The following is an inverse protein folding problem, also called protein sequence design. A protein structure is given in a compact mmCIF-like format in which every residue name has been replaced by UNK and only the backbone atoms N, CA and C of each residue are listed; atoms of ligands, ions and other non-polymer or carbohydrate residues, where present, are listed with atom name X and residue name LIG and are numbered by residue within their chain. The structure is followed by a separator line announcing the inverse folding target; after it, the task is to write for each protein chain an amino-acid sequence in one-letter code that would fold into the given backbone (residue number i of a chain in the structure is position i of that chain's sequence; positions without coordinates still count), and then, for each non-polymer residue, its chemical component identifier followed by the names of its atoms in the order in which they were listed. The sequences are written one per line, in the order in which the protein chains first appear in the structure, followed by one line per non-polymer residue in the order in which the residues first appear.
data_IF_967332436493
#
_entry.id   IF_967332436493
#
_cell.length_a   1.000
_cell.length_b   1.000
_cell.length_c   1.000
_cell.angle_alpha   90.00
_cell.angle_beta   90.00
_cell.angle_gamma   90.00
#
_symmetry.space_group_name_H-M   'P 1'
#
loop_
_entity.id
_entity.type
_entity.pdbx_description
1 polymer ?
#
# COMPACT_ATOMS: atom_id res chain seq x y z
N UNK A 1 16.09 22.45 12.37
CA UNK A 1 14.20 22.38 12.53
C UNK A 1 14.21 21.49 13.55
N UNK A 2 12.74 21.69 14.06
CA UNK A 2 12.26 20.94 15.48
C UNK A 2 11.39 20.00 14.68
N UNK A 3 11.52 18.47 15.65
CA UNK A 3 11.05 17.29 15.38
C UNK A 3 9.34 17.73 15.80
N UNK A 4 8.74 16.88 15.45
CA UNK A 4 7.47 17.72 15.78
C UNK A 4 7.17 16.34 16.90
N UNK A 5 6.76 16.15 18.06
CA UNK A 5 6.25 15.99 19.50
C UNK A 5 4.88 15.47 19.14
N UNK A 6 4.77 13.95 19.66
CA UNK A 6 3.72 12.98 19.84
C UNK A 6 2.55 13.87 20.23
N UNK A 7 1.35 13.74 19.38
CA UNK A 7 0.06 14.03 19.68
C UNK A 7 -0.44 13.51 21.20
N UNK A 8 -0.63 14.25 22.60
CA UNK A 8 -0.84 13.30 23.33
C UNK A 8 -2.54 13.52 23.45
N UNK A 9 -3.68 12.50 24.22
CA UNK A 9 -4.81 12.47 23.91
C UNK A 9 -5.21 12.49 25.25
N UNK A 10 -5.46 13.00 26.06
CA UNK A 10 -5.95 13.04 27.34
C UNK A 10 -7.11 12.20 27.51
N UNK A 11 -7.18 11.11 28.55
CA UNK A 11 -8.51 10.51 28.25
C UNK A 11 -8.69 10.15 29.85
N UNK A 12 -9.83 9.38 30.32
CA UNK A 12 -10.08 9.61 31.93
C UNK A 12 -9.07 8.72 33.14
N UNK A 13 -8.82 7.62 32.14
CA UNK A 13 -7.71 6.80 33.11
C UNK A 13 -5.91 7.02 32.46
N UNK A 14 -6.05 8.35 31.87
CA UNK A 14 -4.42 8.91 31.83
C UNK A 14 -4.45 9.00 30.42
N UNK A 15 -3.05 9.37 30.00
CA UNK A 15 -3.22 9.77 28.39
C UNK A 15 -2.50 9.23 27.41
N UNK A 16 -2.91 9.11 26.28
CA UNK A 16 -3.00 8.32 25.42
C UNK A 16 -1.93 8.77 24.33
N UNK A 17 -1.09 8.43 23.48
CA UNK A 17 -0.45 8.72 22.16
C UNK A 17 -0.93 7.39 20.96
N UNK A 18 -1.08 8.55 19.67
CA UNK A 18 -1.03 7.70 18.42
C UNK A 18 0.05 7.00 17.73
N UNK A 19 -0.13 5.39 17.32
CA UNK A 19 0.61 4.57 16.43
C UNK A 19 0.19 4.17 15.00
N UNK A 20 0.60 5.38 14.12
CA UNK A 20 0.03 5.15 12.88
C UNK A 20 0.69 4.85 12.15
N UNK A 21 0.58 3.43 11.34
CA UNK A 21 1.42 3.58 9.89
C UNK A 21 0.56 3.27 8.78
N UNK A 22 0.87 3.89 7.44
CA UNK A 22 -0.24 3.82 6.41
C UNK A 22 0.50 3.07 5.19
N UNK A 23 -0.22 2.56 4.20
CA UNK A 23 -0.45 1.57 2.80
C UNK A 23 -0.48 2.43 2.22
N UNK A 24 0.06 2.98 1.13
CA UNK A 24 -0.06 3.68 0.29
C UNK A 24 -0.30 3.31 -1.50
N UNK A 25 -1.61 3.26 -1.83
CA UNK A 25 -1.35 2.01 -3.20
C UNK A 25 -1.07 3.26 -4.09
N UNK A 26 0.00 2.94 -5.19
CA UNK A 26 -0.62 3.69 -6.38
C UNK A 26 0.09 3.48 -8.00
N UNK A 27 -1.06 3.76 -8.45
CA UNK A 27 -1.26 2.85 -9.68
C UNK A 27 0.27 3.58 -10.30
N UNK A 28 1.06 2.70 -11.09
CA UNK A 28 2.14 2.91 -12.18
C UNK A 28 1.68 3.74 -13.38
N UNK A 29 1.96 4.95 -13.27
CA UNK A 29 1.84 5.94 -15.01
C UNK A 29 1.90 5.27 -15.95
N UNK A 30 1.57 3.84 -16.35
CA UNK A 30 1.96 2.72 -17.37
C UNK A 30 1.45 2.68 -18.52
N UNK A 31 1.53 2.62 -20.18
CA UNK A 31 0.20 2.52 -20.86
C UNK A 31 0.20 1.56 -21.44
N UNK A 32 0.31 0.36 -20.33
CA UNK A 32 0.37 -1.30 -20.52
C UNK A 32 0.30 -1.51 -19.00
N UNK A 33 -0.55 -2.98 -18.86
CA UNK A 33 -0.33 -3.60 -17.73
C UNK A 33 0.37 -4.03 -16.95
N UNK A 34 0.76 -4.67 -15.85
CA UNK A 34 2.01 -5.53 -14.97
C UNK A 34 2.57 -6.40 -16.29
N UNK A 35 1.58 -7.25 -16.50
CA UNK A 35 1.66 -8.74 -17.25
C UNK A 35 0.73 -9.21 -18.44
N UNK A 36 0.72 -7.69 -18.89
CA UNK A 36 -0.49 -7.70 -20.44
C UNK A 36 -0.14 -6.49 -21.22
N UNK A 37 0.09 -6.86 -22.34
CA UNK A 37 0.09 -5.59 -23.02
C UNK A 37 -1.26 -4.47 -23.27
N UNK A 38 -2.52 -4.87 -22.82
CA UNK A 38 -3.67 -4.37 -22.36
C UNK A 38 -3.59 -2.89 -21.89
N UNK A 39 -4.42 -1.56 -22.38
CA UNK A 39 -4.61 -0.45 -21.75
C UNK A 39 -4.62 -0.07 -20.55
N UNK A 40 -4.04 0.79 -19.79
CA UNK A 40 -4.90 1.26 -18.61
C UNK A 40 -5.33 2.58 -18.69
N UNK A 41 -5.68 2.63 -19.68
CA UNK A 41 -6.52 4.01 -19.87
C UNK A 41 -7.84 4.07 -19.03
N UNK A 42 -8.19 5.20 -18.33
CA UNK A 42 -9.40 5.57 -17.63
C UNK A 42 -10.24 5.88 -18.43
N UNK A 43 -11.64 5.50 -18.07
CA UNK A 43 -12.29 6.04 -18.50
C UNK A 43 -13.05 4.67 -19.55
N UNK A 44 -12.82 4.33 -19.61
CA UNK A 44 -13.06 3.10 -21.05
C UNK A 44 -14.21 2.33 -20.97
N UNK A 45 -14.87 1.54 -21.85
CA UNK A 45 -16.14 0.94 -21.66
C UNK A 45 -15.91 -0.33 -21.27
N UNK A 46 -16.59 -0.63 -19.82
CA UNK A 46 -16.67 -1.72 -19.06
C UNK A 46 -15.88 -3.44 -19.92
N UNK A 47 -15.01 -3.67 -19.36
CA UNK A 47 -14.03 -4.74 -19.77
C UNK A 47 -13.72 -4.66 -21.33
N UNK A 48 -12.92 -3.48 -21.46
CA UNK A 48 -12.59 -3.39 -22.89
C UNK A 48 -11.00 -3.52 -23.25
N UNK A 49 -10.55 -3.29 -22.12
CA UNK A 49 -9.06 -2.91 -21.94
C UNK A 49 -8.42 -4.49 -20.81
N UNK A 50 -8.98 -5.49 -21.56
CA UNK A 50 -9.03 -6.78 -21.17
C UNK A 50 -7.99 -7.56 -21.54
N UNK A 51 -7.11 -8.37 -21.33
CA UNK A 51 -6.27 -9.29 -21.81
C UNK A 51 -6.74 -10.99 -21.50
N UNK A 52 -5.90 -11.67 -22.03
CA UNK A 52 -6.97 -13.58 -21.74
C UNK A 52 -6.00 -13.47 -20.48
N UNK A 53 -5.28 -12.78 -19.98
CA UNK A 53 -4.29 -13.36 -18.73
C UNK A 53 -5.11 -12.03 -17.61
N UNK A 54 -5.37 -11.01 -17.84
CA UNK A 54 -6.23 -10.25 -17.32
C UNK A 54 -7.59 -11.26 -16.92
N UNK A 55 -8.23 -11.91 -17.51
CA UNK A 55 -9.77 -12.53 -17.43
C UNK A 55 -8.78 -14.12 -16.78
N UNK A 56 -8.01 -14.27 -16.73
CA UNK A 56 -7.12 -15.82 -16.08
C UNK A 56 -8.00 -17.08 -17.00
N UNK A 57 -7.44 -16.63 -18.33
CA UNK A 57 -8.15 -17.46 -19.28
C UNK A 57 -6.74 -18.80 -19.10
N UNK A 58 -6.85 -20.25 -19.00
CA UNK A 58 -6.07 -21.22 -19.32
C UNK A 58 -4.61 -21.48 -20.05
N UNK A 59 -3.81 -21.15 -19.74
CA UNK A 59 -2.54 -21.83 -20.36
C UNK A 59 -1.93 -20.17 -20.40
N UNK A 60 -2.32 -18.78 -19.99
CA UNK A 60 -2.11 -17.76 -19.85
C UNK A 60 -0.57 -17.89 -18.83
N UNK A 61 0.27 -17.22 -19.36
CA UNK A 61 1.40 -16.72 -18.83
C UNK A 61 1.97 -14.97 -18.40
N UNK A 62 1.78 -14.68 -17.17
CA UNK A 62 2.26 -13.45 -17.41
C UNK A 62 4.03 -13.07 -17.82
N UNK A 63 3.73 -11.61 -18.65
CA UNK A 63 5.18 -11.32 -19.02
C UNK A 63 5.18 -9.91 -18.52
N UNK A 64 6.61 -9.97 -17.40
CA UNK A 64 6.24 -8.49 -16.90
C UNK A 64 7.01 -7.59 -17.82
N UNK A 65 6.24 -5.95 -17.24
CA UNK A 65 6.39 -4.74 -17.78
C UNK A 65 7.77 -4.31 -17.14
N UNK A 66 8.31 -4.05 -18.31
CA UNK A 66 10.06 -3.92 -17.49
C UNK A 66 9.59 -2.47 -17.64
N UNK A 67 9.18 -0.90 -18.22
CA UNK A 67 8.47 -0.03 -17.62
C UNK A 67 8.20 -0.12 -16.57
N UNK A 68 7.36 -0.83 -16.10
CA UNK A 68 6.44 -0.63 -14.44
C UNK A 68 7.55 -0.67 -13.27
N UNK A 69 8.65 -1.30 -13.91
CA UNK A 69 9.92 -2.12 -12.65
C UNK A 69 10.69 -0.53 -12.56
N UNK A 70 10.62 0.03 -13.74
CA UNK A 70 11.70 1.36 -13.66
C UNK A 70 11.08 2.37 -12.99
N UNK A 71 9.36 2.50 -12.88
CA UNK A 71 8.77 3.08 -12.63
C UNK A 71 8.68 3.12 -11.16
N UNK A 72 8.97 1.87 -10.36
CA UNK A 72 9.24 1.71 -8.92
C UNK A 72 10.69 1.80 -8.49
N UNK A 73 11.80 1.56 -9.48
CA UNK A 73 13.14 1.67 -9.03
C UNK A 73 13.24 3.40 -9.10
N UNK A 74 12.38 4.31 -9.77
CA UNK A 74 12.70 5.36 -9.51
C UNK A 74 12.05 6.25 -8.50
N UNK A 75 11.01 5.64 -8.14
CA UNK A 75 10.04 6.05 -6.70
C UNK A 75 11.14 6.02 -5.54
N UNK A 76 11.29 4.63 -5.65
CA UNK A 76 12.46 4.23 -4.32
C UNK A 76 13.68 5.14 -4.25
N UNK A 77 14.13 5.54 -5.18
CA UNK A 77 15.25 6.64 -5.55
C UNK A 77 14.89 7.99 -4.65
N UNK A 78 13.66 8.28 -5.22
CA UNK A 78 13.05 9.46 -4.64
C UNK A 78 12.86 9.47 -3.87
N UNK A 79 12.40 8.11 -2.79
CA UNK A 79 12.14 8.06 -1.45
C UNK A 79 13.60 7.54 -0.78
N UNK A 80 14.17 8.11 -0.83
CA UNK A 80 16.12 7.79 -0.61
C UNK A 80 15.98 6.03 0.00
N UNK A 81 15.39 5.28 -0.68
CA UNK A 81 14.87 3.75 -0.19
C UNK A 81 15.92 2.99 -0.77
N UNK A 82 16.49 1.85 -0.02
CA UNK A 82 17.35 0.73 -0.62
C UNK A 82 16.70 0.10 -2.05
N UNK A 83 16.80 0.19 -2.95
CA UNK A 83 16.96 -0.88 -4.32
C UNK A 83 17.46 -2.07 -4.01
N UNK A 84 16.54 -3.21 -4.05
CA UNK A 84 16.94 -4.54 -3.88
C UNK A 84 17.36 -4.99 -5.47
N UNK A 85 18.72 -5.48 -5.86
CA UNK A 85 18.96 -5.56 -6.98
C UNK A 85 18.33 -7.40 -7.20
N UNK A 86 18.08 -7.74 -6.62
CA UNK A 86 17.39 -9.49 -6.49
C UNK A 86 15.87 -9.03 -6.13
N UNK A 87 14.88 -9.43 -6.53
CA UNK A 87 13.88 -9.24 -6.31
C UNK A 87 12.56 -10.57 -6.67
N UNK A 88 12.15 -11.08 -5.96
CA UNK A 88 10.74 -12.42 -6.35
C UNK A 88 9.38 -11.71 -6.42
N UNK A 89 8.51 -12.28 -7.21
CA UNK A 89 7.11 -12.32 -6.96
C UNK A 89 6.94 -13.28 -6.10
N UNK A 90 5.43 -13.11 -5.55
CA UNK A 90 5.06 -13.97 -4.67
C UNK A 90 3.32 -14.15 -5.03
N UNK A 91 2.86 -15.54 -4.87
CA UNK A 91 0.96 -14.91 -5.40
C UNK A 91 0.39 -14.93 -3.63
N UNK A 92 -0.42 -14.39 -3.77
CA UNK A 92 -1.05 -13.85 -2.56
C UNK A 92 -2.39 -14.57 -3.47
N UNK A 93 -3.26 -15.42 -2.75
CA UNK A 93 -4.61 -16.17 -2.84
C UNK A 93 -5.32 -14.51 -2.17
N UNK A 94 -6.37 -14.25 -3.51
CA UNK A 94 -7.51 -13.69 -3.78
C UNK A 94 -8.76 -14.10 -4.61
N UNK A 95 -9.76 -14.67 -3.76
CA UNK A 95 -10.90 -15.53 -4.49
C UNK A 95 -12.18 -14.54 -4.88
N UNK A 96 -11.92 -13.31 -5.68
CA UNK A 96 -12.92 -12.68 -6.03
C UNK A 96 -13.12 -12.61 -7.14
N UNK A 97 -14.44 -12.16 -7.67
CA UNK A 97 -14.81 -12.00 -8.94
C UNK A 97 -14.11 -11.06 -10.16
N UNK A 98 -13.14 -9.94 -9.02
CA UNK A 98 -12.44 -8.97 -9.65
C UNK A 98 -10.74 -9.11 -10.40
N UNK A 99 -10.73 -10.28 -9.70
CA UNK A 99 -9.70 -10.93 -9.73
C UNK A 99 -9.66 -12.70 -10.55
N UNK A 100 -10.12 -12.78 -11.73
CA UNK A 100 -10.29 -14.03 -12.32
C UNK A 100 -9.42 -15.05 -12.15
N UNK A 101 -8.28 -15.13 -11.94
CA UNK A 101 -7.22 -15.62 -11.51
C UNK A 101 -6.87 -16.51 -10.29
N UNK A 102 -8.12 -15.82 -9.45
CA UNK A 102 -7.86 -16.39 -8.07
C UNK A 102 -6.65 -16.00 -7.37
N UNK A 103 -5.47 -15.48 -7.87
CA UNK A 103 -4.61 -14.76 -6.93
C UNK A 103 -4.55 -13.61 -7.48
N UNK A 104 -3.40 -12.65 -6.65
CA UNK A 104 -2.79 -11.72 -7.18
C UNK A 104 -1.12 -11.75 -6.77
N UNK A 105 -0.20 -11.58 -8.13
CA UNK A 105 1.13 -11.51 -8.09
C UNK A 105 1.88 -10.33 -7.02
N UNK A 106 1.95 -10.20 -6.38
CA UNK A 106 2.65 -9.31 -5.69
C UNK A 106 3.92 -9.68 -5.03
N UNK A 107 4.75 -9.25 -4.11
CA UNK A 107 5.79 -9.58 -3.54
C UNK A 107 5.60 -8.73 -2.22
N UNK A 108 6.33 -10.07 -1.38
CA UNK A 108 6.09 -9.92 0.45
C UNK A 108 8.09 -10.10 0.88
N UNK A 109 8.51 -11.36 0.33
CA UNK A 109 9.56 -11.56 1.09
C UNK A 109 10.76 -10.88 0.48
N UNK A 110 10.86 -10.71 -0.78
CA UNK A 110 12.08 -10.39 -1.67
C UNK A 110 11.10 -8.86 -2.33
N UNK A 111 10.99 -8.14 -1.86
CA UNK A 111 10.30 -6.80 -2.75
C UNK A 111 11.29 -5.85 -3.19
N UNK A 112 10.73 -5.05 -4.78
CA UNK A 112 11.75 -4.54 -4.91
C UNK A 112 13.03 -3.53 -4.65
N UNK A 113 11.69 -2.61 -3.46
CA UNK A 113 12.23 -1.69 -2.43
C UNK A 113 12.36 -1.75 -1.11
N UNK A 114 13.13 -1.73 -0.90
CA UNK A 114 13.48 -1.54 0.81
C UNK A 114 13.28 -0.96 1.40
N UNK A 115 14.19 -0.70 2.71
CA UNK A 115 13.66 0.53 3.36
C UNK A 115 14.32 2.04 3.01
N UNK A 116 13.47 2.84 3.26
CA UNK A 116 13.23 4.42 2.90
C UNK A 116 13.17 5.65 4.48
N UNK A 117 13.39 6.57 3.87
CA UNK A 117 12.90 7.73 4.46
C UNK A 117 12.14 8.79 3.70
N UNK A 118 11.09 9.75 4.71
CA UNK A 118 10.94 10.48 4.26
C UNK A 118 10.45 11.73 4.96
N UNK A 119 11.01 13.16 4.63
CA UNK A 119 10.86 13.70 5.62
C UNK A 119 9.56 14.53 5.63
N UNK A 120 8.48 14.68 6.25
CA UNK A 120 7.32 15.95 5.90
C UNK A 120 7.63 16.85 6.99
N UNK A 121 6.92 17.89 6.51
CA UNK A 121 6.54 19.26 7.26
C UNK A 121 5.07 19.47 7.56
N UNK A 122 5.35 19.47 8.73
CA UNK A 122 4.02 19.08 9.38
C UNK A 122 3.42 20.92 9.91
N UNK A 123 4.32 21.76 10.22
CA UNK A 123 4.24 22.95 10.40
C UNK A 123 5.50 23.87 9.76
N UNK A 124 5.50 25.16 9.91
CA UNK A 124 6.63 25.70 9.22
C UNK A 124 7.72 25.45 10.20
N UNK A 125 8.74 25.44 10.00
CA UNK A 125 9.92 25.33 11.16
C UNK A 125 9.50 23.66 11.69
N UNK A 126 8.58 22.79 11.65
CA UNK A 126 8.54 21.57 12.50
C UNK A 126 8.38 20.13 11.51
N UNK A 127 9.05 19.34 11.55
CA UNK A 127 9.02 18.30 10.43
C UNK A 127 9.46 16.84 11.43
N UNK A 128 8.84 16.03 10.57
CA UNK A 128 8.71 14.86 11.42
C UNK A 128 9.41 13.42 9.80
N UNK A 129 10.02 12.64 10.74
CA UNK A 129 10.69 11.65 9.56
C UNK A 129 9.95 10.20 9.79
N UNK A 130 9.26 10.13 8.81
CA UNK A 130 8.75 9.01 8.62
C UNK A 130 9.73 7.57 7.65
N UNK A 131 9.69 6.49 8.21
CA UNK A 131 10.52 5.62 7.56
C UNK A 131 9.46 4.89 6.67
N UNK A 132 10.29 4.21 5.54
CA UNK A 132 9.10 3.36 4.56
C UNK A 132 9.86 1.91 5.08
N UNK A 133 9.16 0.98 5.01
CA UNK A 133 9.49 -0.19 5.20
C UNK A 133 10.01 -0.94 4.26
N UNK A 134 9.19 -0.90 2.86
CA UNK A 134 9.40 -1.33 2.16
C UNK A 134 8.42 -0.68 0.58
N UNK A 135 8.87 -0.88 -0.42
CA UNK A 135 7.42 -0.83 -1.62
C UNK A 135 7.70 -1.96 -2.61
N UNK A 136 6.65 -2.17 -2.53
CA UNK A 136 6.51 -3.76 -3.71
C UNK A 136 5.63 -3.24 -4.40
N UNK A 137 5.43 -4.47 -5.92
CA UNK A 137 4.81 -4.45 -6.81
C UNK A 137 3.86 -5.42 -6.57
N UNK A 138 2.70 -4.88 -6.92
CA UNK A 138 1.37 -5.61 -7.50
C UNK A 138 0.59 -5.69 -8.73
N UNK A 139 -0.72 -6.67 -8.64
CA UNK A 139 -1.37 -6.15 -9.71
C UNK A 139 -2.94 -5.68 -8.77
N UNK A 140 -3.43 -4.39 -9.52
CA UNK A 140 -4.20 -3.58 -8.91
C UNK A 140 -5.63 -4.95 -9.56
N UNK A 141 -6.56 -5.07 -8.83
CA UNK A 141 -8.06 -5.88 -9.25
C UNK A 141 -9.00 -5.56 -9.50
N UNK A 142 -10.23 -5.90 -10.04
CA UNK A 142 -10.89 -5.19 -10.73
C UNK A 142 -12.18 -4.39 -9.80
N UNK A 143 -12.91 -3.95 -10.23
CA UNK A 143 -14.28 -3.48 -10.10
C UNK A 143 -15.31 -4.13 -9.54
N UNK A 144 -15.83 -4.45 -8.56
CA UNK A 144 -17.21 -5.02 -8.58
C UNK A 144 -18.31 -4.17 -8.47
N UNK A 145 -19.54 -4.12 -9.02
CA UNK A 145 -20.62 -2.87 -8.92
C UNK A 145 -21.57 -3.59 -8.81
N UNK A 146 -21.98 -3.52 -7.49
CA UNK A 146 -23.31 -4.06 -6.65
C UNK A 146 -24.54 -2.67 -6.39
N UNK A 147 -24.65 -1.87 -7.27
CA UNK A 147 -25.71 -0.43 -6.90
C UNK A 147 -26.62 -0.59 -8.39
N UNK A 148 -25.82 -1.34 -9.37
CA UNK A 148 -27.13 -1.35 -10.89
C UNK A 148 -27.94 -2.03 -10.63
N UNK A 149 -28.54 -3.53 -9.81
CA UNK A 149 -29.07 -4.36 -9.84
C UNK A 149 -28.67 -5.04 -8.26
N UNK A 150 -30.29 -4.73 -8.15
CA UNK A 150 -30.15 -5.65 -6.53
C UNK A 150 -29.96 -6.99 -6.41
N UNK A 151 -30.51 -7.83 -7.47
CA UNK A 151 -30.06 -8.93 -7.15
C UNK A 151 -28.52 -9.82 -8.00
N UNK A 152 -27.74 -8.91 -8.54
CA UNK A 152 -27.16 -8.81 -9.54
C UNK A 152 -25.66 -8.05 -8.90
N UNK A 153 -24.70 -8.42 -9.13
CA UNK A 153 -22.87 -7.97 -9.42
C UNK A 153 -22.53 -7.81 -10.86
N UNK A 154 -21.71 -6.73 -10.80
CA UNK A 154 -21.06 -6.70 -12.12
C UNK A 154 -19.83 -6.79 -12.00
N UNK A 155 -19.03 -7.10 -12.83
CA UNK A 155 -17.13 -6.90 -12.45
C UNK A 155 -16.95 -5.96 -13.85
N UNK A 156 -16.61 -4.96 -13.51
CA UNK A 156 -15.42 -4.65 -15.00
C UNK A 156 -13.84 -4.82 -14.50
N UNK A 157 -13.27 -5.63 -15.31
CA UNK A 157 -11.93 -5.57 -15.26
C UNK A 157 -10.78 -4.97 -15.94
N UNK A 158 -11.06 -3.94 -16.58
CA UNK A 158 -10.04 -2.64 -16.70
C UNK A 158 -9.20 -2.75 -15.90
N UNK A 159 -9.32 -2.32 -14.96
CA UNK A 159 -8.20 -2.39 -13.66
C UNK A 159 -7.57 -3.21 -13.61
N UNK A 160 -8.27 -4.90 -13.55
CA UNK A 160 -7.21 -5.90 -13.32
C UNK A 160 -5.89 -6.16 -14.25
N UNK A 161 -4.84 -6.15 -13.10
CA UNK A 161 -3.82 -6.08 -13.59
C UNK A 161 -2.92 -4.88 -13.88
N UNK A 162 -3.58 -3.90 -13.51
CA UNK A 162 -3.02 -2.26 -14.02
C UNK A 162 -1.77 -2.20 -12.43
N UNK A 163 -0.70 -2.14 -13.23
CA UNK A 163 0.48 -2.27 -12.10
C UNK A 163 0.52 -1.23 -10.52
N UNK A 164 0.35 -1.87 -9.77
CA UNK A 164 0.24 -0.95 -8.25
C UNK A 164 1.65 -0.82 -7.45
N UNK A 165 1.90 -0.07 -7.29
CA UNK A 165 3.13 0.44 -6.05
C UNK A 165 2.25 0.05 -4.65
N UNK A 166 2.65 -0.77 -3.26
CA UNK A 166 2.26 -0.64 -2.19
C UNK A 166 3.72 0.24 -1.95
N UNK A 167 3.56 1.23 -1.19
CA UNK A 167 4.12 1.93 -0.51
C UNK A 167 4.03 1.97 1.35
N UNK A 168 4.67 1.19 2.00
CA UNK A 168 4.25 0.49 3.10
C UNK A 168 5.28 1.30 4.28
N UNK A 169 4.83 2.23 5.25
CA UNK A 169 5.48 2.91 6.48
C UNK A 169 5.75 2.04 7.36
N UNK A 170 6.65 2.42 8.47
CA UNK A 170 7.08 2.56 9.64
C UNK A 170 5.67 3.17 10.33
N UNK A 171 5.42 2.41 11.56
CA UNK A 171 4.02 3.05 12.48
C UNK A 171 4.86 4.84 13.05
N UNK A 172 5.67 5.50 12.34
CA UNK A 172 6.10 6.78 13.15
C UNK A 172 5.25 7.48 12.73
N UNK A 173 4.07 7.49 12.66
CA UNK A 173 3.32 9.07 12.78
C UNK A 173 2.16 8.81 13.82
N UNK A 174 2.38 10.50 14.23
CA UNK A 174 1.70 10.25 15.37
C UNK A 174 0.27 10.91 16.02
N UNK A 175 -0.06 11.87 14.48
CA UNK A 175 -0.95 12.42 14.89
C UNK A 175 -1.67 12.59 13.43
N UNK A 176 -3.02 13.45 13.56
CA UNK A 176 -4.16 12.85 12.21
C UNK A 176 -3.06 13.97 10.73
N UNK A 177 -3.09 15.05 11.44
CA UNK A 177 -1.71 15.98 10.43
C UNK A 177 -0.79 15.51 9.90
N UNK A 178 0.13 15.26 11.08
CA UNK A 178 1.22 14.35 10.42
C UNK A 178 0.99 12.91 9.38
N UNK A 179 -0.11 12.32 9.16
CA UNK A 179 -0.86 11.02 8.37
C UNK A 179 -1.32 12.03 7.22
N UNK A 180 -1.91 13.05 6.85
CA UNK A 180 -2.64 13.71 5.57
C UNK A 180 -1.04 14.12 5.23
N UNK A 181 -0.29 15.07 6.09
CA UNK A 181 1.13 15.32 5.20
C UNK A 181 1.96 14.13 4.53
N UNK A 182 2.01 13.23 5.16
CA UNK A 182 2.89 12.21 4.68
C UNK A 182 1.92 11.84 3.35
N UNK A 183 0.86 11.27 3.30
CA UNK A 183 0.34 11.12 1.86
C UNK A 183 -0.07 12.35 0.94
N UNK A 184 0.32 13.86 1.26
CA UNK A 184 0.22 15.12 0.47
C UNK A 184 1.96 14.41 -0.12
N UNK A 185 3.11 14.64 0.57
CA UNK A 185 3.93 14.62 0.44
C UNK A 185 4.55 13.61 -0.37
N UNK A 186 4.15 12.18 -0.59
CA UNK A 186 4.16 11.23 -1.28
C UNK A 186 3.67 11.27 -2.65
N UNK A 187 2.45 11.83 -2.53
CA UNK A 187 1.45 12.56 -3.94
C UNK A 187 2.36 13.34 -4.73
N UNK A 188 2.74 14.10 -3.83
CA UNK A 188 4.07 15.20 -4.77
C UNK A 188 4.89 14.99 -5.00
N UNK A 189 5.13 14.01 -4.42
CA UNK A 189 6.96 13.04 -5.31
C UNK A 189 6.61 12.07 -5.85
N UNK A 190 5.57 11.37 -6.21
CA UNK A 190 5.18 10.46 -7.13
C UNK A 190 5.07 11.26 -8.38
N UNK A 191 3.83 12.66 -8.11
CA UNK A 191 3.45 13.49 -9.53
C UNK A 191 4.83 13.97 -10.03
N UNK A 192 6.12 14.54 -9.19
CA UNK A 192 7.05 15.14 -9.69
C UNK A 192 8.09 13.99 -10.59
N UNK A 193 7.97 12.83 -9.80
CA UNK A 193 9.09 11.85 -10.47
C UNK A 193 8.12 11.31 -11.73
N UNK A 194 6.86 11.44 -12.01
CA UNK A 194 6.02 10.98 -13.34
C UNK A 194 5.64 9.32 -12.90
N UNK A 195 5.61 9.31 -11.91
CA UNK A 195 6.21 7.60 -11.69
C UNK A 195 4.66 6.93 -11.02
N UNK A 196 3.59 8.52 -10.78
CA UNK A 196 1.67 7.86 -10.62
C UNK A 196 1.42 9.15 -10.76
N UNK A 197 0.09 9.50 -10.95
CA UNK A 197 -0.66 10.67 -11.76
C UNK A 197 -0.98 11.39 -10.25
N UNK A 198 -1.22 10.56 -9.17
CA UNK A 198 -1.72 11.15 -7.89
C UNK A 198 -3.05 11.30 -7.68
N UNK A 199 -4.05 10.95 -8.95
CA UNK A 199 -5.40 11.24 -8.25
C UNK A 199 -6.37 10.30 -7.70
N UNK A 200 -6.62 10.75 -6.30
CA UNK A 200 -7.08 10.10 -5.37
C UNK A 200 -8.81 10.07 -5.63
N UNK A 201 -9.35 10.69 -7.00
CA UNK A 201 -10.78 10.48 -6.64
C UNK A 201 -10.73 9.83 -8.07
N UNK A 202 -9.83 9.49 -8.98
CA UNK A 202 -9.94 8.16 -9.81
C UNK A 202 -9.86 6.94 -9.25
N UNK A 203 -9.14 6.69 -8.09
CA UNK A 203 -8.55 5.87 -7.00
C UNK A 203 -6.87 5.21 -7.99
N UNK A 204 -6.36 6.48 -8.34
CA UNK A 204 -4.88 5.78 -8.65
C UNK A 204 -4.03 5.96 -7.81
N UNK A 205 -4.76 6.75 -6.75
CA UNK A 205 -3.66 6.86 -5.35
C UNK A 205 -4.66 6.33 -4.41
N UNK A 206 -4.31 5.50 -3.69
CA UNK A 206 -5.00 5.11 -2.47
C UNK A 206 -4.59 5.15 -0.86
N UNK A 207 -5.45 5.12 0.32
CA UNK A 207 -4.02 5.22 1.57
C UNK A 207 -5.37 4.66 2.39
N UNK A 208 -4.60 3.52 3.19
CA UNK A 208 -5.03 2.71 4.48
C UNK A 208 -4.44 2.95 5.43
N UNK A 209 -4.97 3.12 6.46
CA UNK A 209 -4.32 3.84 7.99
C UNK A 209 -4.34 2.58 8.62
N UNK A 210 -3.63 1.96 9.42
CA UNK A 210 -2.72 1.25 10.44
C UNK A 210 -3.02 1.87 11.87
N UNK A 211 -3.70 1.97 12.55
CA UNK A 211 -4.02 2.78 13.77
C UNK A 211 -3.90 2.08 15.21
N UNK A 212 -3.57 2.38 15.85
CA UNK A 212 -3.72 1.58 17.45
C UNK A 212 -3.43 3.06 18.40
N UNK A 213 -3.69 2.71 19.89
CA UNK A 213 -3.60 3.93 21.09
C UNK A 213 -2.81 3.13 21.86
N UNK A 214 -1.63 3.68 22.44
CA UNK A 214 -1.12 3.16 23.94
C UNK A 214 -0.72 4.55 24.78
N UNK A 215 -0.19 3.99 25.49
CA UNK A 215 0.23 5.14 27.07
C UNK A 215 1.32 5.92 26.58
N UNK A 216 1.11 6.47 27.13
CA UNK A 216 2.56 8.07 26.83
C UNK A 216 3.31 7.10 27.38
N UNK A 217 4.87 7.26 26.70
CA UNK A 217 5.84 6.14 26.53
C UNK A 217 5.90 4.97 26.11
N UNK A 218 4.84 4.25 25.82
CA UNK A 218 4.80 2.60 25.27
C UNK A 218 5.65 2.31 24.40
N UNK A 219 5.04 3.71 23.14
CA UNK A 219 6.26 3.90 22.07
C UNK A 219 7.53 3.94 22.29
N UNK A 220 7.74 4.66 23.21
CA UNK A 220 9.76 4.88 23.58
C UNK A 220 9.94 3.47 24.09
N UNK A 221 9.32 2.57 24.54
CA UNK A 221 9.64 1.44 25.10
C UNK A 221 9.83 0.69 23.64
N UNK A 222 8.97 0.00 22.68
CA UNK A 222 8.79 -0.25 21.45
C UNK A 222 10.34 0.22 20.96
N UNK A 223 10.51 1.65 20.87
CA UNK A 223 11.38 1.90 20.11
C UNK A 223 12.99 1.37 20.47
N UNK A 224 13.18 0.90 21.56
CA UNK A 224 14.29 0.48 22.26
C UNK A 224 14.82 -1.26 22.24
N UNK A 225 13.18 -1.72 22.53
CA UNK A 225 13.21 -3.16 22.98
C UNK A 225 13.01 -3.93 21.15
N UNK A 226 11.76 -3.19 20.54
CA UNK A 226 11.26 -3.65 19.51
C UNK A 226 10.02 -4.15 19.41
N UNK A 227 9.68 -4.55 20.97
CA UNK A 227 8.48 -5.44 21.69
C UNK A 227 7.06 -4.55 21.08
N UNK A 228 6.41 -5.11 19.76
CA UNK A 228 5.22 -4.06 19.28
C UNK A 228 4.31 -4.80 20.67
N UNK A 229 4.19 -5.71 21.67
CA UNK A 229 3.14 -5.63 22.76
C UNK A 229 2.82 -4.47 23.16
N UNK A 230 3.46 -3.81 22.87
CA UNK A 230 3.57 -2.20 23.71
C UNK A 230 2.52 -1.31 22.85
N UNK A 231 2.65 -1.22 21.43
CA UNK A 231 1.79 -0.11 20.80
C UNK A 231 0.09 -0.72 21.03
N UNK A 232 -0.54 -1.37 21.36
CA UNK A 232 -1.89 -1.78 21.61
C UNK A 232 -2.48 -2.64 20.00
N UNK A 233 -3.75 -2.84 20.25
CA UNK A 233 -4.06 -3.75 18.86
C UNK A 233 -4.04 -2.99 17.98
N UNK A 234 -3.56 -3.34 16.69
CA UNK A 234 -3.90 -2.22 15.56
C UNK A 234 -5.53 -2.51 14.58
N UNK A 235 -6.29 -1.32 14.39
CA UNK A 235 -7.07 -1.50 13.39
C UNK A 235 -6.71 -0.70 12.07
N UNK A 236 -7.02 -1.39 10.83
CA UNK A 236 -6.70 -1.04 9.56
C UNK A 236 -8.02 -0.07 9.28
N UNK A 237 -7.54 1.28 8.52
CA UNK A 237 -8.98 1.96 8.16
C UNK A 237 -8.54 2.16 6.64
N UNK A 238 -10.44 1.87 6.29
CA UNK A 238 -10.53 1.85 4.44
C UNK A 238 -11.39 2.88 3.75
N UNK A 239 -11.56 3.28 2.63
CA UNK A 239 -11.99 4.53 1.99
C UNK A 239 -11.74 5.35 2.57
N UNK A 240 -10.63 5.85 2.53
CA UNK A 240 -9.87 7.53 2.39
C UNK A 240 -9.70 8.27 1.44
N UNK A 241 -10.79 8.69 0.67
CA UNK A 241 -10.49 9.16 -1.31
C UNK A 241 -10.30 10.69 -0.54
N UNK A 242 -9.71 11.24 0.31
CA UNK A 242 -9.29 12.80 0.67
C UNK A 242 -8.27 12.70 1.77
N UNK A 243 -7.33 13.63 1.78
CA UNK A 243 -6.58 14.05 3.17
C UNK A 243 -7.81 14.33 4.13
N UNK A 244 -8.99 15.00 4.10
CA UNK A 244 -9.40 15.41 5.15
C UNK A 244 -10.06 13.96 5.68
N UNK A 245 -10.76 13.21 4.97
CA UNK A 245 -11.43 11.84 5.17
C UNK A 245 -10.07 10.97 6.20
N UNK A 246 -8.68 10.66 5.90
CA UNK A 246 -7.52 10.34 6.52
C UNK A 246 -7.88 11.07 8.08
N UNK A 247 -7.68 12.25 7.74
CA UNK A 247 -7.85 13.04 9.48
C UNK A 247 -8.72 13.09 10.23
N UNK A 248 -9.73 12.79 10.10
CA UNK A 248 -11.10 12.22 10.24
C UNK A 248 -11.24 11.09 10.76
N UNK A 249 -10.90 9.98 10.18
CA UNK A 249 -11.27 8.73 10.17
C UNK A 249 -10.18 8.47 11.47
N UNK A 250 -8.73 8.99 11.14
CA UNK A 250 -8.19 9.04 12.16
C UNK A 250 -8.45 9.69 13.97
N UNK A 251 -8.94 10.91 13.71
CA UNK A 251 -9.35 11.38 15.15
C UNK A 251 -10.43 10.51 15.51
N UNK A 252 -11.47 9.81 14.66
CA UNK A 252 -13.00 9.40 15.20
C UNK A 252 -12.34 8.16 15.93
N UNK A 253 -10.91 6.93 15.29
CA UNK A 253 -11.10 5.66 15.59
C UNK A 253 -10.16 5.46 17.26
N UNK A 254 -9.31 6.88 17.14
CA UNK A 254 -8.97 7.23 18.23
C UNK A 254 -9.22 7.28 19.48
N UNK A 255 -10.63 8.10 19.33
CA UNK A 255 -11.66 8.08 20.52
C UNK A 255 -12.06 7.36 20.52
N UNK A 256 -12.90 6.28 19.89
CA UNK A 256 -13.29 5.34 19.82
C UNK A 256 -12.24 3.61 20.57
N UNK A 257 -11.11 4.03 20.26
CA UNK A 257 -10.10 2.92 20.88
C UNK A 257 -10.35 3.18 22.07
N UNK A 258 -9.78 4.48 22.88
CA UNK A 258 -9.44 4.88 23.82
C UNK A 258 -10.70 5.20 24.88
N UNK A 259 -12.09 5.15 24.45
CA UNK A 259 -13.12 4.95 25.25
C UNK A 259 -13.57 3.49 25.04
N UNK A 260 -12.90 2.64 24.25
CA UNK A 260 -13.37 0.89 24.31
C UNK A 260 -12.36 0.70 25.77
N UNK A 261 -11.05 0.99 25.62
CA UNK A 261 -9.86 0.20 27.11
C UNK A 261 -10.33 1.39 27.88
N UNK A 262 -10.65 2.20 28.15
CA UNK A 262 -11.33 2.92 29.08
C UNK A 262 -12.05 2.65 30.27
N UNK A 263 -13.24 2.00 29.33
CA UNK A 263 -14.74 1.18 30.14
C UNK A 263 -14.15 0.05 29.85
N UNK A 264 -12.88 -0.39 29.93
CA UNK A 264 -12.58 -2.07 30.52
C UNK A 264 -12.81 -2.51 29.02
N UNK A 265 -12.84 -2.47 28.40
CA UNK A 265 -12.97 -3.32 26.59
C UNK A 265 -12.17 -3.88 26.16
N UNK A 266 -11.78 -4.34 25.12
CA UNK A 266 -10.57 -5.04 24.02
C UNK A 266 -11.07 -4.48 23.06
N UNK A 267 -9.56 -4.15 22.12
CA UNK A 267 -9.79 -4.25 20.55
C UNK A 267 -9.49 -5.11 20.24
N UNK A 268 -10.60 -5.33 19.02
CA UNK A 268 -10.31 -6.33 18.14
C UNK A 268 -9.37 -6.27 17.12
N UNK A 269 -8.55 -6.52 16.56
CA UNK A 269 -7.69 -6.55 15.41
C UNK A 269 -8.89 -6.59 13.74
N UNK A 270 -8.99 -5.76 13.55
CA UNK A 270 -10.22 -5.89 12.57
C UNK A 270 -9.85 -5.00 11.39
N UNK A 271 -10.41 -5.03 9.94
CA UNK A 271 -10.70 -3.79 8.79
C UNK A 271 -11.87 -2.81 9.36
N UNK A 272 -11.85 -2.08 8.99
CA UNK A 272 -13.04 -1.13 9.80
C UNK A 272 -13.03 0.15 8.14
N UNK A 273 -14.21 0.36 7.63
CA UNK A 273 -14.50 1.43 6.82
C UNK A 273 -14.67 2.53 7.36
N UNK A 274 -14.31 3.52 6.67
CA UNK A 274 -14.78 4.92 6.91
C UNK A 274 -15.93 5.38 6.58
N UNK A 275 -16.86 5.80 7.22
CA UNK A 275 -18.48 6.17 6.69
C UNK A 275 -17.86 8.03 6.49
N UNK A 276 -18.23 8.79 5.63
CA UNK A 276 -17.47 9.89 5.52
C UNK A 276 -18.59 10.82 5.64
N UNK A 277 -20.37 10.43 5.60
CA UNK A 277 -21.85 11.24 5.73
C UNK A 277 -21.77 10.98 7.23
N UNK A 278 -21.64 10.12 7.91
CA UNK A 278 -21.78 9.54 9.38
C UNK A 278 -20.37 9.99 10.10
N UNK A 279 -19.23 10.51 9.21
CA UNK A 279 -18.15 11.02 10.01
C UNK A 279 -17.50 9.70 11.46
N UNK A 280 -17.61 8.34 10.84
CA UNK A 280 -17.26 7.39 11.87
C UNK A 280 -17.07 6.47 11.09
N UNK A 281 -16.40 5.23 12.18
CA UNK A 281 -15.57 3.50 11.47
C UNK A 281 -16.95 2.58 11.30
N UNK A 282 -16.97 2.23 10.54
CA UNK A 282 -17.59 0.59 11.19
C UNK A 282 -16.97 -0.48 10.53
N UNK A 283 -17.58 -1.72 11.59
CA UNK A 283 -16.62 -2.87 11.36
C UNK A 283 -16.83 -3.51 9.87
N UNK A 284 -15.81 -3.99 8.82
CA UNK A 284 -16.05 -4.72 8.11
C UNK A 284 -16.07 -5.72 7.90
N UNK A 285 -15.47 -6.44 8.71
CA UNK A 285 -14.78 -7.55 8.99
C UNK A 285 -14.32 -8.25 10.23
N UNK A 286 -15.01 -9.06 10.85
CA UNK A 286 -14.43 -8.80 12.60
C UNK A 286 -13.40 -10.51 11.38
N UNK A 287 -12.01 -9.87 11.57
CA UNK A 287 -11.12 -11.64 11.72
C UNK A 287 -11.06 -12.24 13.23
N UNK A 288 -12.35 -13.26 12.81
CA UNK A 288 -12.06 -14.56 13.90
C UNK A 288 -11.07 -15.06 13.68
N UNK A 289 -10.49 -15.11 15.06
CA UNK A 289 -8.66 -15.55 14.84
C UNK A 289 -8.73 -17.22 14.24
N UNK A 290 -9.92 -17.54 14.04
CA UNK A 290 -10.13 -19.26 13.50
C UNK A 290 -10.30 -19.31 12.13
N UNK A 291 -10.29 -18.13 11.31
CA UNK A 291 -10.56 -17.76 9.82
C UNK A 291 -8.94 -17.64 9.96
N UNK A 292 -7.71 -18.27 10.29
CA UNK A 292 -7.01 -18.32 9.26
C UNK A 292 -7.08 -18.37 8.07
N UNK A 293 -7.47 -16.97 7.52
CA UNK A 293 -7.09 -17.57 5.50
C UNK A 293 -5.74 -17.83 5.40
N UNK A 294 -5.30 -19.35 5.28
CA UNK A 294 -4.34 -19.94 5.01
C UNK A 294 -4.13 -18.57 2.84
N UNK A 295 -3.32 -17.42 3.59
CA UNK A 295 -2.41 -16.77 2.61
C UNK A 295 -1.64 -17.98 2.08
N UNK A 296 -1.68 -18.97 1.38
CA UNK A 296 -1.01 -20.15 0.78
C UNK A 296 -0.52 -18.84 0.08
N UNK A 297 0.89 -18.42 0.33
CA UNK A 297 1.70 -17.94 -0.59
C UNK A 297 2.72 -19.10 -0.92
N UNK A 298 2.52 -19.26 -2.30
CA UNK A 298 3.22 -20.40 -3.21
C UNK A 298 4.00 -19.53 -4.09
N UNK A 299 5.72 -19.59 -3.57
CA UNK A 299 6.63 -19.02 -4.36
C UNK A 299 6.37 -19.42 -5.30
N UNK A 300 6.37 -18.05 -6.33
CA UNK A 300 6.85 -18.17 -7.93
C UNK A 300 8.02 -17.70 -8.40
N UNK A 301 8.88 -18.62 -8.63
CA UNK A 301 10.05 -18.51 -9.12
C UNK A 301 10.40 -17.70 -9.85
N UNK A 302 9.50 -16.50 -10.01
CA UNK A 302 9.80 -15.18 -11.03
C UNK A 302 10.86 -14.02 -10.06
N UNK A 303 11.97 -14.41 -10.47
CA UNK A 303 13.28 -13.64 -10.51
C UNK A 303 13.35 -12.37 -11.19
N UNK A 304 13.72 -11.14 -10.57
CA UNK A 304 13.75 -10.37 -10.90
C UNK A 304 15.67 -9.64 -10.55
N UNK A 305 15.95 -9.60 -11.53
CA UNK A 305 17.84 -8.86 -11.61
C UNK A 305 17.63 -7.32 -12.36
N UNK A 306 17.64 -6.39 -11.20
CA UNK A 306 17.86 -5.25 -11.04
C UNK A 306 19.67 -4.74 -11.32
N UNK A 307 20.27 -4.23 -12.53
CA UNK A 307 21.18 -3.60 -12.92
C UNK A 307 21.24 -2.43 -12.60
N UNK A 308 21.62 -1.56 -11.76
CA UNK A 308 21.82 -0.42 -11.81
C UNK A 308 22.87 0.33 -12.30
N UNK A 309 23.29 0.82 -14.06
CA UNK A 309 24.29 1.07 -14.05
C UNK A 309 24.26 2.85 -14.54
N UNK A 310 24.69 3.06 -13.70
CA UNK A 310 25.07 4.37 -13.46
C UNK A 310 23.94 5.78 -13.26
N UNK A 311 24.04 6.23 -11.86
CA UNK A 311 23.30 7.13 -11.06
C UNK A 311 24.32 8.05 -10.93
N UNK A 312 24.72 9.35 -11.73
CA UNK A 312 25.54 9.82 -12.06
C UNK A 312 24.75 11.07 -11.44
N UNK A 313 24.06 11.77 -9.86
CA UNK A 313 23.13 12.81 -9.47
C UNK A 313 24.21 13.74 -9.33
N UNK A 314 24.82 14.67 -10.03
CA UNK A 314 25.19 15.73 -8.98
C UNK A 314 23.72 16.62 -8.71
N UNK A 315 24.35 17.48 -7.90
CA UNK A 315 23.39 18.46 -7.44
C UNK A 315 22.43 19.37 -8.53
N UNK A 316 21.08 19.43 -8.24
CA UNK A 316 20.38 19.86 -9.22
C UNK A 316 20.30 19.93 -11.09
N UNK A 317 20.47 18.83 -11.55
CA UNK A 317 19.53 18.64 -12.46
C UNK A 317 18.92 17.13 -12.70
N UNK A 318 17.71 17.33 -13.65
CA UNK A 318 16.73 16.14 -13.65
C UNK A 318 17.43 14.87 -13.85
N UNK A 319 16.62 14.13 -13.06
CA UNK A 319 16.91 12.29 -12.87
C UNK A 319 17.65 12.35 -14.69
N UNK A 320 18.54 11.97 -14.85
CA UNK A 320 18.59 11.02 -16.31
C UNK A 320 18.02 9.93 -16.47
N UNK A 321 17.55 9.36 -18.43
CA UNK A 321 16.89 8.21 -17.96
C UNK A 321 17.95 6.93 -17.52
N UNK A 322 17.27 5.92 -16.26
CA UNK A 322 17.55 5.35 -16.04
C UNK A 322 17.97 4.28 -16.97
N UNK A 323 18.94 3.69 -17.47
CA UNK A 323 18.96 2.39 -18.17
C UNK A 323 19.27 1.19 -17.26
N UNK A 324 18.11 0.10 -16.97
CA UNK A 324 17.74 -0.67 -16.53
C UNK A 324 18.16 -1.81 -17.44
N UNK A 325 19.05 -2.46 -17.29
CA UNK A 325 18.87 -3.76 -17.81
C UNK A 325 18.25 -4.95 -17.12
N UNK A 326 17.26 -5.40 -17.63
CA UNK A 326 16.76 -6.74 -16.93
C UNK A 326 17.40 -7.81 -17.90
N UNK A 327 17.96 -8.54 -16.70
CA UNK A 327 18.24 -9.85 -16.84
C UNK A 327 17.30 -11.02 -16.84
N UNK A 328 16.85 -11.25 -17.46
CA UNK A 328 15.92 -12.47 -18.24
C UNK A 328 14.98 -13.58 -16.94
N UNK A 329 13.96 -13.57 -16.92
CA UNK A 329 13.54 -15.03 -17.09
C UNK A 329 14.33 -16.08 -16.96
N UNK A 330 14.73 -16.77 -15.55
CA UNK A 330 14.80 -18.16 -15.62
C UNK A 330 13.31 -19.30 -15.46
N UNK A 331 12.60 -19.61 -16.36
CA UNK A 331 11.77 -20.31 -15.65
C UNK A 331 12.33 -22.12 -15.52
N UNK A 332 12.97 -22.20 -14.32
CA UNK A 332 13.41 -23.67 -14.10
C UNK A 332 12.05 -24.65 -13.78
N UNK A 333 11.55 -25.50 -14.34
CA UNK A 333 11.34 -26.64 -14.54
C UNK A 333 9.65 -26.43 -12.92
N UNK A 334 8.95 -26.18 -12.95
CA UNK A 334 7.60 -26.67 -12.31
C UNK A 334 6.73 -27.34 -12.72
N UNK A 335 6.88 -28.25 -13.64
CA UNK A 335 5.27 -29.02 -14.56
C UNK A 335 6.30 -30.22 -14.59
N UNK A 336 6.66 -31.02 -13.27
CA UNK A 336 6.73 -32.55 -13.12
C UNK A 336 6.62 -33.05 -11.85
N UNK A 337 5.47 -32.68 -11.51
CA UNK A 337 4.63 -33.75 -10.60
C UNK A 337 3.36 -33.64 -10.38
N UNK A 338 2.10 -33.48 -11.32
CA UNK A 338 1.01 -33.93 -10.67
C UNK A 338 0.46 -35.01 -11.89
N UNK A 339 0.70 -36.45 -11.41
CA UNK A 339 0.06 -37.59 -12.16
C UNK A 339 -0.82 -38.04 -10.87
#
# INVERSE_FOLDING_TARGET
QETSKPKVIEGLTGDWELVIGMEIHAQISSKSKLFSGASTSFGSEPNSNVSFIDAGMPGMLPVLNKFCIEQAVRTGLGLNAKINLISKFDRKNYFYPDLPQGYQISQLFEPLVGEGEVTIDVKPGITRKVRIERIHIEQDAGKSIHDLDPELSFVDLNRTGVALMEIVSKPDIRSPEEASEYVRKIRQILRYLGTCDGNMQEGSLRADVNISVCRVGDYSKYEETGDLSSLGTRCEIKNMNSMRFIHQAIDFESKRQIGIIEDGGLINQETRLYDPEKNETRSLHFLNSEVIIFILIVEWNATIHVNISHVSGRQGKPLLPLTLNLLTFQDSHAFSSFR
#
